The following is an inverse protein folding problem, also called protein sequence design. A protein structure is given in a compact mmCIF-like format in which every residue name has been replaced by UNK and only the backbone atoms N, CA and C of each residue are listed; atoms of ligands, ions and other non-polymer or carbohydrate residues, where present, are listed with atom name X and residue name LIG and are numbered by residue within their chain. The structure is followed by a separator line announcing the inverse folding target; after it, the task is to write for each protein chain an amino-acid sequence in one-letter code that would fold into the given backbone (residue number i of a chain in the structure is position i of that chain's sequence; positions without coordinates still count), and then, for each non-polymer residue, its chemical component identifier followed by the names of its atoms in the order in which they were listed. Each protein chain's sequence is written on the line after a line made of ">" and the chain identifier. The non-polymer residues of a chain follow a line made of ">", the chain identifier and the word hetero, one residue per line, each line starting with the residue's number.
data_IF_258999007084
#
_entry.id   IF_258999007084
#
_cell.length_a   1.000
_cell.length_b   1.000
_cell.length_c   1.000
_cell.angle_alpha   90.00
_cell.angle_beta   90.00
_cell.angle_gamma   90.00
#
_symmetry.space_group_name_H-M   'P 1'
#
loop_
_entity.id
_entity.type
_entity.pdbx_description
1 polymer ?
#
# COMPACT_ATOMS: atom_id res chain seq x y z
N UNK A 1 -3.19 9.31 -36.75
CA UNK A 1 -2.44 8.16 -36.36
C UNK A 1 -2.30 8.50 -34.78
N UNK A 2 -2.90 7.36 -34.40
CA UNK A 2 -2.87 7.51 -33.14
C UNK A 2 -1.75 6.90 -32.34
N UNK A 3 -0.38 7.25 -31.44
CA UNK A 3 0.80 6.95 -30.94
C UNK A 3 0.49 7.38 -29.59
N UNK A 4 -0.01 6.39 -28.69
CA UNK A 4 -0.63 6.67 -27.19
C UNK A 4 0.88 5.73 -26.82
N UNK A 5 1.66 6.20 -25.75
CA UNK A 5 2.91 6.11 -25.02
C UNK A 5 2.98 4.72 -24.90
N UNK A 6 4.04 3.87 -24.86
CA UNK A 6 4.26 2.57 -24.47
C UNK A 6 3.97 2.45 -23.26
N UNK A 7 3.25 2.03 -22.65
CA UNK A 7 3.46 2.07 -20.75
C UNK A 7 4.43 0.62 -20.77
N UNK A 8 5.79 1.07 -20.94
CA UNK A 8 6.83 0.51 -20.46
C UNK A 8 6.66 -0.10 -18.50
N UNK A 9 5.78 -0.77 -18.22
CA UNK A 9 5.45 -1.78 -17.33
C UNK A 9 6.54 -2.36 -17.26
N UNK A 10 7.84 -2.40 -16.97
CA UNK A 10 8.93 -3.18 -16.57
C UNK A 10 8.05 -3.81 -15.15
N UNK A 11 7.90 -5.47 -15.20
CA UNK A 11 7.38 -5.64 -14.17
C UNK A 11 7.93 -6.06 -12.97
N UNK A 12 9.14 -5.35 -12.96
CA UNK A 12 9.95 -5.47 -11.51
C UNK A 12 9.76 -4.30 -11.19
N UNK A 13 8.93 -3.18 -11.84
CA UNK A 13 8.54 -2.17 -11.11
C UNK A 13 7.54 -1.30 -10.78
N UNK A 14 6.32 -2.88 -11.45
CA UNK A 14 5.03 -2.45 -11.29
C UNK A 14 4.36 -2.89 -9.93
N UNK A 15 3.46 -2.07 -9.60
CA UNK A 15 2.71 -2.03 -8.29
C UNK A 15 1.27 -2.36 -8.50
N UNK A 16 1.07 -3.47 -8.16
CA UNK A 16 -0.57 -3.84 -7.48
C UNK A 16 -1.01 -3.78 -7.00
N UNK A 17 -2.06 -2.59 -6.51
CA UNK A 17 -3.34 -2.91 -5.43
C UNK A 17 -4.04 -3.88 -5.37
N UNK A 18 -3.70 -5.17 -4.70
CA UNK A 18 -4.52 -6.09 -4.58
C UNK A 18 -6.15 -5.77 -3.87
N UNK A 19 -6.16 -4.64 -2.80
CA UNK A 19 -7.63 -4.90 -2.21
C UNK A 19 -7.16 -2.80 -1.55
N UNK A 20 -8.45 -2.59 -1.42
CA UNK A 20 -8.48 -1.14 -0.56
C UNK A 20 -10.07 -1.04 -0.03
N UNK A 21 -9.49 -0.78 1.29
CA UNK A 21 -10.77 -0.91 2.53
C UNK A 21 -10.19 0.59 2.95
N UNK A 22 -11.34 1.59 3.07
CA UNK A 22 -10.99 2.82 3.79
C UNK A 22 -9.86 3.57 3.52
N UNK A 23 -9.29 3.78 3.85
CA UNK A 23 -7.74 4.31 3.60
C UNK A 23 -6.42 3.81 3.84
N UNK A 24 -7.05 2.20 3.69
CA UNK A 24 -6.07 1.47 3.62
C UNK A 24 -5.58 0.58 2.41
N UNK A 25 -4.54 0.25 2.21
CA UNK A 25 -4.26 -0.41 0.71
C UNK A 25 -3.70 -1.54 0.79
N UNK A 26 -3.80 -2.66 0.17
CA UNK A 26 -2.96 -4.17 0.47
C UNK A 26 -1.97 -4.01 -1.38
N UNK A 27 -0.62 -3.77 -0.84
CA UNK A 27 0.00 -3.81 -2.21
C UNK A 27 0.48 -4.91 -2.74
N UNK A 28 0.93 -5.23 -3.71
CA UNK A 28 1.86 -6.17 -4.77
C UNK A 28 3.05 -5.46 -4.99
N UNK A 29 4.25 -5.82 -4.47
CA UNK A 29 5.36 -5.22 -5.30
C UNK A 29 6.36 -6.58 -5.25
N UNK A 30 7.32 -6.39 -6.95
CA UNK A 30 8.52 -7.62 -7.12
C UNK A 30 9.05 -8.18 -5.95
N UNK A 31 9.34 -7.06 -4.90
CA UNK A 31 10.18 -7.72 -3.19
C UNK A 31 8.92 -8.22 -2.48
N UNK A 32 7.54 -8.01 -2.90
CA UNK A 32 6.22 -9.17 -1.55
C UNK A 32 5.33 -8.03 -1.60
N UNK A 33 4.67 -8.28 0.06
CA UNK A 33 3.74 -7.46 -0.32
C UNK A 33 3.71 -6.30 1.21
N UNK A 34 2.87 -5.42 0.69
CA UNK A 34 2.27 -4.49 2.11
C UNK A 34 1.50 -3.90 2.43
N UNK A 35 1.30 -3.57 3.80
CA UNK A 35 -0.46 -2.90 3.66
C UNK A 35 0.21 -1.39 4.07
N UNK A 36 -0.36 -0.26 3.29
CA UNK A 36 -0.15 1.24 3.55
C UNK A 36 -1.58 1.74 3.50
N UNK A 37 -1.35 3.10 4.37
CA UNK A 37 -2.69 3.96 4.30
C UNK A 37 -2.17 5.03 3.73
N UNK A 38 -3.86 5.49 2.47
CA UNK A 38 -3.47 6.22 1.74
C UNK A 38 -4.29 7.60 2.73
N UNK A 39 -3.51 8.47 2.24
CA UNK A 39 -4.51 10.08 2.73
C UNK A 39 -3.80 11.46 1.84
N UNK A 40 -4.85 11.80 1.00
CA UNK A 40 -3.91 13.03 0.32
C UNK A 40 -3.41 12.50 -0.90
N UNK A 41 -3.58 11.72 -1.82
CA UNK A 41 -2.59 11.30 -2.43
C UNK A 41 -1.27 10.92 -2.00
N UNK A 42 -1.32 10.92 -0.60
CA UNK A 42 -0.06 9.93 0.05
C UNK A 42 -0.05 8.74 0.67
N UNK A 43 0.94 7.89 0.46
CA UNK A 43 1.46 6.78 1.41
C UNK A 43 1.79 7.13 2.59
N UNK A 44 1.28 6.41 3.95
CA UNK A 44 1.88 6.30 4.88
C UNK A 44 2.12 4.82 5.69
N UNK A 45 2.82 4.14 5.85
CA UNK A 45 3.11 3.00 6.26
C UNK A 45 2.26 3.01 7.77
N UNK A 46 1.95 1.68 8.24
CA UNK A 46 0.92 1.21 9.28
C UNK A 46 1.28 1.53 10.49
N UNK A 47 2.52 1.17 10.53
CA UNK A 47 3.53 1.41 11.80
C UNK A 47 4.09 2.85 12.19
N UNK A 48 3.91 2.85 13.70
CA UNK A 48 3.75 4.37 14.02
C UNK A 48 5.09 5.10 13.75
N UNK A 49 5.70 4.66 13.18
CA UNK A 49 7.90 5.73 13.10
C UNK A 49 7.03 6.53 12.03
N UNK A 50 7.02 8.11 12.55
CA UNK A 50 6.33 9.07 11.88
C UNK A 50 7.06 9.84 10.60
N UNK A 51 6.99 8.84 9.57
CA UNK A 51 7.09 9.23 8.63
C UNK A 51 6.53 10.37 8.11
N UNK A 52 6.71 10.67 6.79
CA UNK A 52 6.36 11.87 6.02
C UNK A 52 5.60 11.06 5.29
N UNK A 53 4.21 11.33 4.94
CA UNK A 53 3.51 10.49 3.37
C UNK A 53 4.40 10.80 2.17
N UNK A 54 4.95 9.83 1.64
CA UNK A 54 5.48 9.27 0.16
C UNK A 54 4.37 9.55 -1.05
N UNK A 55 5.09 10.18 -1.73
CA UNK A 55 4.34 9.73 -3.21
C UNK A 55 4.22 8.54 -3.37
N UNK A 56 2.45 8.11 -4.14
CA UNK A 56 2.22 6.70 -4.16
C UNK A 56 2.83 6.41 -5.87
N UNK A 57 4.09 6.17 -5.46
CA UNK A 57 5.04 5.49 -7.15
C UNK A 57 5.79 4.25 -6.86
N UNK A 58 5.95 3.50 -7.67
CA UNK A 58 6.87 2.63 -7.71
C UNK A 58 7.66 1.92 -7.08
N UNK A 59 8.71 3.21 -7.21
CA UNK A 59 10.11 3.47 -6.42
C UNK A 59 10.02 3.90 -4.59
N UNK A 60 9.29 4.73 -4.52
CA UNK A 60 8.16 4.98 -3.15
C UNK A 60 8.07 3.60 -2.47
N UNK A 61 7.03 2.86 -3.00
CA UNK A 61 6.63 1.57 -2.11
C UNK A 61 7.58 0.52 -2.06
N UNK A 62 8.84 0.49 -3.55
CA UNK A 62 9.96 -0.02 -3.50
C UNK A 62 10.99 0.27 -2.25
N UNK A 63 10.99 1.19 -2.01
CA UNK A 63 11.70 2.30 -0.80
C UNK A 63 11.28 1.43 0.43
N UNK A 64 10.21 1.79 0.37
CA UNK A 64 9.05 1.25 1.54
C UNK A 64 9.36 0.00 2.39
N UNK A 65 9.41 -0.81 1.33
CA UNK A 65 9.57 -2.38 1.25
C UNK A 65 10.94 -2.96 1.79
N UNK A 66 12.19 -2.06 1.07
CA UNK A 66 13.49 -2.35 1.31
C UNK A 66 13.69 -1.93 2.95
N UNK A 67 12.71 -0.89 3.57
CA UNK A 67 13.74 -0.42 5.01
C UNK A 67 12.73 -1.01 5.88
N UNK A 68 11.65 -1.39 5.53
CA UNK A 68 10.29 -2.53 6.89
C UNK A 68 10.41 -3.73 6.43
N UNK A 69 11.27 -4.20 5.17
CA UNK A 69 10.61 -5.48 5.13
C UNK A 69 9.64 -5.83 4.19
N UNK A 70 9.35 -6.86 3.03
CA UNK A 70 8.51 -7.03 2.92
C UNK A 70 7.90 -8.14 3.69
N UNK A 71 6.61 -7.85 3.39
CA UNK A 71 5.70 -9.10 4.23
C UNK A 71 5.19 -10.35 3.25
N UNK A 72 5.20 -11.76 3.48
CA UNK A 72 4.47 -12.47 3.08
C UNK A 72 2.71 -12.16 2.91
N UNK A 73 1.80 -12.89 1.53
CA UNK A 73 1.14 -12.59 1.51
C UNK A 73 -0.14 -12.62 2.30
N UNK A 74 -0.26 -13.76 3.31
CA UNK A 74 -0.54 -14.41 4.15
C UNK A 74 -0.37 -12.96 5.43
N UNK A 75 0.43 -12.67 5.93
CA UNK A 75 0.63 -12.03 6.77
C UNK A 75 0.21 -10.45 6.78
N UNK A 76 0.45 -9.69 5.29
CA UNK A 76 0.27 -8.74 4.81
C UNK A 76 -1.85 -9.09 4.59
N UNK A 77 -2.31 -10.02 4.43
CA UNK A 77 -3.86 -9.77 4.13
C UNK A 77 -4.21 -9.64 5.73
N UNK A 78 -3.37 -10.64 6.89
CA UNK A 78 -4.10 -10.93 8.14
C UNK A 78 -3.73 -9.32 8.80
N UNK A 79 -2.71 -8.53 8.44
CA UNK A 79 -2.43 -7.33 8.52
C UNK A 79 -3.47 -6.26 8.27
N UNK A 80 -4.01 -6.67 6.90
CA UNK A 80 -4.55 -5.56 6.09
C UNK A 80 -6.02 -5.48 6.93
N UNK A 81 -7.05 -6.58 7.38
CA UNK A 81 -8.06 -7.32 7.97
C UNK A 81 -8.08 -6.62 9.40
N UNK A 82 -6.82 -6.93 10.28
CA UNK A 82 -6.83 -6.38 11.47
C UNK A 82 -6.88 -4.32 11.41
N UNK A 83 -6.41 -4.06 10.91
CA UNK A 83 -6.75 -2.60 10.91
C UNK A 83 -8.26 -2.39 10.39
N UNK A 84 -8.63 -3.16 9.14
CA UNK A 84 -9.66 -2.93 8.01
C UNK A 84 -10.68 -2.55 9.71
N UNK A 85 -10.96 -4.03 10.34
CA UNK A 85 -11.42 -4.27 11.58
C UNK A 85 -11.56 -3.51 12.54
N UNK A 86 -10.31 -2.94 13.14
CA UNK A 86 -10.26 -1.62 14.08
C UNK A 86 -10.51 -0.54 13.09
N UNK A 87 -11.00 0.03 11.98
CA UNK A 87 -11.40 1.33 11.50
C UNK A 87 -12.47 1.06 11.51
N UNK A 88 -13.15 -0.17 11.46
CA UNK A 88 -14.66 -0.47 11.39
C UNK A 88 -15.41 -0.41 12.45
N UNK A 89 -15.08 -0.64 13.70
CA UNK A 89 -15.26 -0.73 14.81
C UNK A 89 -15.01 0.59 15.57
N UNK A 90 -14.14 1.78 15.06
CA UNK A 90 -13.86 2.85 15.53
C UNK A 90 -14.77 3.68 14.88
N UNK A 91 -15.09 3.62 13.71
CA UNK A 91 -16.65 4.59 12.77
C UNK A 91 -17.80 4.50 13.55
N UNK A 92 -18.15 2.57 13.91
CA UNK A 92 -19.14 2.38 14.44
C UNK A 92 -20.17 2.77 15.73
N UNK A 93 -18.21 3.13 16.76
CA UNK A 93 -18.07 3.90 18.20
C UNK A 93 -18.78 5.36 18.16
N UNK A 94 -18.05 5.91 16.95
CA UNK A 94 -18.46 7.24 16.51
C UNK A 94 -19.57 8.02 15.66
N UNK A 95 -20.64 7.29 15.69
CA UNK A 95 -21.67 7.37 15.22
C UNK A 95 -22.74 7.57 16.10
#
# INVERSE_FOLDING_TARGET
>A
MADQPLCDSDPAKTIDILEERGSFLLIRAAAGFAVVERRNGRIYPVKPDEREGVAMTAEAVSALLAEKGCLHESEARRLFDELGDRGDRLARTLR
#
